data_IF_572718137736
#
_entry.id   IF_572718137736
#
_cell.length_a   1.000
_cell.length_b   1.000
_cell.length_c   1.000
_cell.angle_alpha   90.00
_cell.angle_beta   90.00
_cell.angle_gamma   90.00
#
_symmetry.space_group_name_H-M   'P 1'
#
loop_
_entity.id
_entity.type
_entity.pdbx_description
1 polymer ?
#
# COMPACT_ATOMS: atom_id res chain seq x y z
N UNK A 1 4.11 -12.92 9.58
CA UNK A 1 2.84 -14.22 9.62
C UNK A 1 1.85 -13.56 8.97
N UNK A 2 1.35 -14.32 7.92
CA UNK A 2 0.09 -14.15 7.03
C UNK A 2 -1.08 -14.72 7.43
N UNK A 3 -2.61 -13.53 8.37
CA UNK A 3 -3.79 -13.99 8.40
C UNK A 3 -4.74 -13.90 7.64
N UNK A 4 -5.68 -14.94 7.98
CA UNK A 4 -6.87 -15.44 7.19
C UNK A 4 -7.77 -13.97 7.13
N UNK A 5 -7.15 -12.73 8.29
CA UNK A 5 -8.11 -11.78 7.72
C UNK A 5 -7.48 -10.60 6.28
N UNK A 6 -6.47 -10.61 6.47
CA UNK A 6 -5.46 -10.17 5.13
C UNK A 6 -6.35 -11.18 3.71
N UNK A 7 -6.44 -11.70 3.34
CA UNK A 7 -7.22 -12.54 2.40
C UNK A 7 -8.43 -12.13 2.05
N UNK A 8 -9.33 -11.40 2.84
CA UNK A 8 -10.33 -11.16 3.14
C UNK A 8 -10.94 -9.69 2.80
N UNK A 9 -9.60 -9.11 3.45
CA UNK A 9 -9.80 -7.30 2.77
C UNK A 9 -8.73 -7.14 1.79
N UNK A 10 -8.55 -8.34 0.84
CA UNK A 10 -7.60 -7.99 -0.24
C UNK A 10 -8.17 -7.62 -1.05
N UNK A 11 -8.50 -6.62 -2.32
CA UNK A 11 -8.76 -6.43 -3.40
C UNK A 11 -9.48 -7.00 -4.71
N UNK A 12 -7.66 -7.54 -4.35
CA UNK A 12 -7.85 -8.91 -6.09
C UNK A 12 -8.54 -10.31 -5.73
N UNK A 13 -9.09 -10.10 -4.75
CA UNK A 13 -10.14 -11.14 -4.03
C UNK A 13 -11.13 -11.12 -5.03
N UNK A 14 -12.10 -9.95 -5.69
CA UNK A 14 -13.01 -9.48 -6.55
C UNK A 14 -12.69 -9.45 -7.93
N UNK A 15 -11.52 -10.23 -8.04
CA UNK A 15 -11.30 -10.15 -9.48
C UNK A 15 -10.95 -11.62 -9.70
N UNK A 16 -10.68 -12.30 -11.20
CA UNK A 16 -10.29 -13.75 -11.59
C UNK A 16 -8.82 -13.35 -11.04
N UNK A 17 -8.09 -14.82 -10.41
CA UNK A 17 -6.75 -14.75 -9.77
C UNK A 17 -5.53 -14.75 -11.27
N UNK A 18 -5.94 -15.49 -12.22
CA UNK A 18 -5.24 -15.42 -13.13
C UNK A 18 -4.74 -14.08 -13.77
N UNK A 19 -5.10 -13.05 -13.30
CA UNK A 19 -5.49 -11.64 -13.82
C UNK A 19 -3.82 -11.52 -12.71
N UNK A 20 -3.53 -11.86 -11.75
CA UNK A 20 -2.28 -11.77 -10.93
C UNK A 20 -1.08 -12.17 -11.37
N UNK A 21 -1.53 -13.29 -12.37
CA UNK A 21 -0.16 -13.92 -13.07
C UNK A 21 0.32 -13.87 -14.09
N UNK A 22 -0.22 -12.80 -14.95
CA UNK A 22 0.05 -12.67 -16.09
C UNK A 22 1.63 -11.81 -16.25
N UNK A 23 2.21 -11.86 -17.47
CA UNK A 23 3.25 -11.01 -18.13
C UNK A 23 3.60 -9.91 -18.75
N UNK A 24 4.62 -9.30 -19.10
CA UNK A 24 4.57 -8.31 -19.50
C UNK A 24 3.88 -7.14 -19.30
N UNK A 25 3.41 -6.54 -20.42
CA UNK A 25 2.56 -5.27 -20.09
C UNK A 25 1.32 -5.25 -19.17
N UNK A 26 0.95 -6.33 -19.33
CA UNK A 26 -0.44 -7.20 -18.98
C UNK A 26 -0.35 -6.72 -17.25
N UNK A 27 1.21 -6.93 -16.70
CA UNK A 27 1.33 -6.72 -15.17
C UNK A 27 0.60 -5.89 -15.05
N UNK A 28 0.42 -4.20 -15.60
CA UNK A 28 0.03 -2.79 -15.40
C UNK A 28 -1.34 -2.68 -14.74
N UNK A 29 -1.80 -3.57 -15.46
CA UNK A 29 -3.46 -3.95 -14.85
C UNK A 29 -3.49 -4.86 -13.21
N UNK A 30 -2.65 -5.53 -13.24
CA UNK A 30 -2.41 -6.31 -11.79
C UNK A 30 -2.28 -5.33 -10.61
N UNK A 31 -1.06 -4.24 -10.99
CA UNK A 31 -0.46 -3.76 -10.44
C UNK A 31 -1.72 -2.24 -10.26
N UNK A 32 -2.45 -2.05 -11.04
CA UNK A 32 -3.97 -1.38 -10.65
C UNK A 32 -4.61 -1.91 -9.74
N UNK A 33 -4.95 -2.81 -9.69
CA UNK A 33 -6.27 -3.68 -8.52
C UNK A 33 -5.22 -3.46 -7.30
N UNK A 34 -3.68 -3.46 -6.68
CA UNK A 34 -2.99 -3.32 -5.51
C UNK A 34 -3.00 -1.90 -5.24
N UNK A 35 -3.29 -0.62 -6.18
CA UNK A 35 -2.80 0.53 -5.98
C UNK A 35 -3.81 1.08 -4.61
N UNK A 36 -4.67 1.10 -4.56
CA UNK A 36 -5.83 1.37 -3.05
C UNK A 36 -6.22 0.10 -2.22
N UNK A 37 -5.63 -0.98 -2.75
CA UNK A 37 -5.87 -2.36 -1.60
C UNK A 37 -5.08 -1.94 0.41
N UNK A 38 -6.17 -2.28 0.97
CA UNK A 38 -5.83 -1.88 2.34
C UNK A 38 -4.78 -2.93 2.98
N UNK A 39 -4.35 -4.09 1.99
CA UNK A 39 -3.45 -4.50 2.96
C UNK A 39 -2.31 -4.87 1.95
N UNK A 40 -1.91 -3.73 0.84
CA UNK A 40 -1.37 -3.70 -0.34
C UNK A 40 0.32 -3.97 0.86
N UNK A 41 0.20 -3.20 1.80
CA UNK A 41 2.01 -3.39 2.47
C UNK A 41 2.42 -4.53 2.77
N UNK A 42 1.46 -5.15 3.63
CA UNK A 42 1.67 -6.66 4.45
C UNK A 42 1.81 -7.66 3.37
N UNK A 43 1.11 -7.19 2.03
CA UNK A 43 1.04 -8.42 1.00
C UNK A 43 2.74 -8.26 0.18
N UNK A 44 2.72 -6.96 0.39
CA UNK A 44 4.13 -7.27 -0.14
C UNK A 44 5.39 -7.42 0.75
N UNK A 45 5.15 -7.56 2.06
CA UNK A 45 6.16 -7.65 2.96
C UNK A 45 6.40 -9.52 2.93
N UNK A 46 5.01 -10.07 3.24
CA UNK A 46 5.20 -11.49 3.03
C UNK A 46 5.36 -12.00 1.57
N UNK A 47 5.32 -11.57 0.39
CA UNK A 47 5.86 -11.77 -0.67
C UNK A 47 7.57 -11.28 -1.08
N UNK A 48 8.07 -10.74 0.10
CA UNK A 48 9.74 -10.27 0.18
C UNK A 48 10.44 -10.93 0.99
N UNK A 49 9.89 -11.43 2.28
CA UNK A 49 9.87 -12.16 3.31
C UNK A 49 9.91 -14.01 2.49
N UNK A 50 8.91 -14.41 2.02
CA UNK A 50 8.76 -15.95 1.54
C UNK A 50 9.43 -15.90 0.23
N UNK A 51 10.19 -14.74 -0.06
CA UNK A 51 10.18 -15.07 -1.74
C UNK A 51 9.67 -15.57 -2.48
N UNK A 52 8.77 -15.12 -2.79
CA UNK A 52 7.26 -15.59 -3.89
C UNK A 52 7.85 -15.09 -5.29
N UNK A 53 7.74 -16.93 -5.74
CA UNK A 53 8.60 -16.39 -7.07
C UNK A 53 7.32 -15.53 -8.02
N UNK A 54 6.33 -16.01 -8.33
CA UNK A 54 5.72 -15.47 -9.24
C UNK A 54 4.23 -14.52 -8.80
N UNK A 55 3.61 -14.08 -10.23
CA UNK A 55 2.59 -13.12 -9.92
C UNK A 55 3.05 -11.34 -9.57
N UNK A 56 1.52 -10.68 -9.09
CA UNK A 56 1.93 -9.58 -8.60
C UNK A 56 1.67 -9.45 -7.39
N UNK A 57 2.55 -9.02 -6.62
CA UNK A 57 2.10 -9.10 -4.93
C UNK A 57 2.35 -7.48 -4.21
N UNK A 58 1.45 -6.88 -3.45
CA UNK A 58 1.26 -5.81 -3.28
C UNK A 58 1.54 -4.56 -4.12
N UNK A 59 1.51 -4.64 -5.27
CA UNK A 59 1.77 -3.61 -6.40
C UNK A 59 3.07 -3.95 -6.90
N UNK A 60 3.71 -5.50 -6.98
CA UNK A 60 4.97 -5.27 -7.40
C UNK A 60 4.95 -6.60 -8.51
N UNK A 61 6.08 -6.36 -9.45
CA UNK A 61 5.84 -7.43 -10.12
C UNK A 61 7.38 -8.63 -9.59
N UNK A 62 6.99 -9.91 -10.03
CA UNK A 62 8.45 -10.57 -9.73
C UNK A 62 9.91 -9.79 -9.49
N UNK A 63 10.23 -9.24 -10.87
CA UNK A 63 11.20 -8.62 -11.32
C UNK A 63 11.62 -7.40 -10.36
N UNK A 64 10.36 -6.76 -10.15
CA UNK A 64 10.52 -5.65 -9.43
C UNK A 64 11.07 -5.83 -8.07
N UNK A 65 10.65 -7.22 -7.35
CA UNK A 65 10.60 -7.80 -5.89
C UNK A 65 12.04 -8.38 -5.80
N UNK A 66 12.21 -9.01 -7.08
CA UNK A 66 13.85 -9.64 -7.49
C UNK A 66 14.89 -8.31 -7.08
N UNK A 67 14.75 -7.14 -7.49
CA UNK A 67 15.21 -6.09 -8.38
C UNK A 67 15.49 -5.42 -6.78
N UNK A 68 14.75 -5.28 -5.79
CA UNK A 68 13.91 -4.67 -4.62
C UNK A 68 15.13 -5.57 -3.55
N UNK A 69 15.11 -7.13 -3.65
CA UNK A 69 15.79 -7.95 -3.12
C UNK A 69 17.59 -7.69 -2.69
N UNK A 70 17.79 -7.79 -4.00
CA UNK A 70 19.17 -7.55 -4.60
C UNK A 70 19.84 -5.91 -4.15
N UNK A 71 18.92 -4.87 -3.95
CA UNK A 71 19.36 -3.87 -3.18
C UNK A 71 19.48 -3.96 -2.21
N UNK A 72 18.44 -4.77 -0.84
CA UNK A 72 18.81 -4.40 0.23
C UNK A 72 18.64 -6.14 0.54
N UNK A 73 20.42 -6.21 0.48
CA UNK A 73 19.82 -7.79 1.31
C UNK A 73 20.57 -7.96 2.58
N UNK A 74 20.30 -6.55 3.13
CA UNK A 74 20.84 -6.36 4.75
C UNK A 74 19.37 -6.50 5.59
N UNK A 75 18.07 -6.74 4.97
CA UNK A 75 17.11 -6.23 5.30
C UNK A 75 16.72 -7.79 5.63
N UNK A 76 16.38 -8.03 7.18
CA UNK A 76 16.15 -10.01 7.96
C UNK A 76 14.50 -9.82 7.45
N UNK A 77 13.98 -9.20 7.77
CA UNK A 77 12.29 -8.72 8.14
C UNK A 77 11.66 -7.37 7.23
N UNK A 78 10.85 -8.01 5.98
CA UNK A 78 10.71 -7.07 5.46
C UNK A 78 9.02 -6.60 6.04
N UNK A 79 8.21 -7.33 6.51
CA UNK A 79 7.02 -7.12 7.47
C UNK A 79 7.74 -5.94 8.23
N UNK A 80 8.38 -6.16 9.19
CA UNK A 80 9.04 -4.94 10.50
C UNK A 80 9.32 -4.16 9.18
N UNK A 81 10.14 -3.84 8.83
CA UNK A 81 10.40 -2.74 7.91
C UNK A 81 9.33 -1.82 7.30
N UNK A 82 8.45 -2.56 6.85
CA UNK A 82 7.65 -2.30 5.70
C UNK A 82 6.38 -1.66 6.63
N UNK A 83 5.91 -2.03 7.46
CA UNK A 83 4.86 -1.72 8.42
C UNK A 83 5.48 -0.35 9.23
N UNK A 84 6.62 -0.86 10.36
CA UNK A 84 6.86 0.87 10.40
C UNK A 84 7.20 1.46 9.62
N UNK A 85 7.69 1.54 8.34
CA UNK A 85 7.81 2.92 7.15
C UNK A 85 6.16 3.34 7.31
N UNK A 86 4.91 2.25 7.04
CA UNK A 86 3.56 2.60 7.06
C UNK A 86 3.50 3.39 8.45
N UNK A 87 3.25 3.22 9.47
CA UNK A 87 3.03 3.57 10.57
C UNK A 87 3.14 4.79 10.73
N UNK A 88 4.70 5.19 10.14
CA UNK A 88 5.54 6.46 10.55
C UNK A 88 4.51 7.20 9.12
N UNK A 89 4.62 7.09 7.93
CA UNK A 89 3.79 7.40 6.83
C UNK A 89 2.09 8.27 6.83
N UNK A 90 1.34 7.40 7.93
CA UNK A 90 0.49 7.90 8.61
C UNK A 90 0.31 8.56 9.73
N UNK A 91 1.29 8.73 10.66
CA UNK A 91 1.45 9.59 10.99
C UNK A 91 1.75 10.76 10.86
N UNK A 92 2.66 10.92 9.78
CA UNK A 92 2.99 12.48 9.39
C UNK A 92 1.88 12.66 8.57
N UNK A 93 1.21 12.14 7.83
CA UNK A 93 0.24 12.51 7.01
C UNK A 93 -0.56 13.14 7.90
N UNK A 94 -1.65 12.61 9.02
CA UNK A 94 -2.08 12.64 10.54
C UNK A 94 -1.98 13.87 10.86
N UNK A 95 -0.66 14.51 11.05
CA UNK A 95 -0.17 15.47 11.10
C UNK A 95 -0.06 17.04 10.62
N UNK A 96 0.30 16.13 8.98
CA UNK A 96 -0.12 17.43 8.22
C UNK A 96 -1.54 17.92 8.08
N UNK A 97 -2.19 16.90 7.85
CA UNK A 97 -4.02 16.92 8.09
C UNK A 97 -4.87 17.88 8.75
N UNK A 98 -3.59 17.64 10.22
CA UNK A 98 -4.68 18.27 10.98
C UNK A 98 -3.89 19.72 11.20
N UNK A 99 -2.69 20.23 10.69
CA UNK A 99 -1.89 21.29 10.68
C UNK A 99 -3.17 22.02 9.34
N UNK A 100 -3.62 21.47 7.87
CA UNK A 100 -4.39 22.16 7.22
C UNK A 100 -5.18 22.38 7.59
N UNK A 101 -6.27 21.78 8.72
CA UNK A 101 -7.35 22.39 8.80
C UNK A 101 -7.73 23.18 9.74
N UNK A 102 -6.80 23.40 10.94
CA UNK A 102 -6.64 24.92 11.39
C UNK A 102 -6.07 26.18 10.36
N UNK A 103 -6.02 26.15 9.09
CA UNK A 103 -5.68 27.21 8.15
C UNK A 103 -6.69 27.46 7.33
N UNK A 104 -8.02 26.35 7.56
CA UNK A 104 -9.01 26.14 6.54
C UNK A 104 -10.10 26.40 7.85
N UNK A 105 -10.03 26.91 8.96
CA UNK A 105 -10.61 26.87 9.70
C UNK A 105 -10.61 28.82 9.85
N UNK A 106 -9.81 29.09 9.51
CA UNK A 106 -9.75 31.18 9.53
C UNK A 106 -10.32 31.92 8.71
N UNK A 107 -11.27 31.25 7.35
CA UNK A 107 -12.15 31.50 6.19
C UNK A 107 -13.27 31.28 6.88
N UNK A 108 -13.75 30.83 8.17
CA UNK A 108 -15.15 30.93 8.74
C UNK A 108 -15.68 32.09 9.39
N UNK A 109 -15.63 33.42 9.13
CA UNK A 109 -16.34 34.60 9.92
C UNK A 109 -17.70 34.20 9.38
N UNK A 110 -18.45 34.47 10.98
CA UNK A 110 -19.97 34.49 10.85
C UNK A 110 -20.22 35.85 10.64
N UNK A 111 -20.88 36.45 9.05
CA UNK A 111 -21.52 37.41 8.45
C UNK A 111 -22.97 37.64 9.13
N UNK A 112 -23.49 38.18 10.16
CA UNK A 112 -24.77 38.50 10.57
C UNK A 112 -25.00 39.75 10.28
N UNK A 113 -26.07 40.34 9.38
CA UNK A 113 -26.54 41.59 9.33
C UNK A 113 -27.30 42.09 7.68
N UNK A 114 -28.45 42.77 8.62
CA UNK A 114 -29.25 43.14 7.58
C UNK A 114 -30.52 42.44 6.72
N UNK A 115 -31.58 41.99 6.94
CA UNK A 115 -32.68 42.54 6.93
C UNK A 115 -33.52 42.04 7.44
#
# INVERSE_FOLDING_TARGET
MWTAEMTTRALCREVDPDALFVQGAAQNRAKLICRGCPVRTECLAEALDGRIEFGVWGGMTERERRALLRRRPDVTSWWDLLTTARARYERANSETAGEGWLQDASLAAPAEAER
#
